data_IF_285094876051
#
_entry.id   IF_285094876051
#
_cell.length_a   1.000
_cell.length_b   1.000
_cell.length_c   1.000
_cell.angle_alpha   90.00
_cell.angle_beta   90.00
_cell.angle_gamma   90.00
#
_symmetry.space_group_name_H-M   'P 1'
#
loop_
_entity.id
_entity.type
_entity.pdbx_description
1 polymer ?
#
# COMPACT_ATOMS: atom_id res chain seq x y z
N UNK A 1 0.49 10.19 20.52
CA UNK A 1 0.76 10.48 18.89
C UNK A 1 1.59 10.44 18.02
N UNK A 2 3.17 10.60 19.30
CA UNK A 2 3.94 10.80 18.43
C UNK A 2 4.84 9.21 18.02
N UNK A 3 4.55 8.60 18.91
CA UNK A 3 4.93 6.65 18.73
C UNK A 3 4.53 6.42 17.18
N UNK A 4 2.84 6.63 17.09
CA UNK A 4 2.08 6.37 15.85
C UNK A 4 2.43 7.37 14.70
N UNK A 5 3.21 8.02 14.83
CA UNK A 5 3.58 9.00 13.44
C UNK A 5 4.53 8.40 13.38
N UNK A 6 5.63 8.10 14.22
CA UNK A 6 6.86 7.69 13.58
C UNK A 6 6.80 6.08 13.27
N UNK A 7 5.91 5.41 13.82
CA UNK A 7 5.81 4.08 13.29
C UNK A 7 5.15 3.95 11.75
N UNK A 8 4.36 4.76 11.51
CA UNK A 8 3.54 5.03 10.32
C UNK A 8 4.55 5.56 9.43
N UNK A 9 5.29 6.52 9.47
CA UNK A 9 6.26 6.59 8.67
C UNK A 9 7.24 5.77 8.28
N UNK A 10 7.79 5.18 9.39
CA UNK A 10 8.33 4.09 9.08
C UNK A 10 8.19 2.65 8.33
N UNK A 11 7.11 2.33 8.88
CA UNK A 11 6.61 1.25 7.86
C UNK A 11 6.12 2.19 6.15
N UNK A 12 5.85 3.25 6.10
CA UNK A 12 5.60 4.18 4.65
C UNK A 12 6.93 3.69 3.84
N UNK A 13 7.99 4.38 4.42
CA UNK A 13 9.63 4.23 3.76
C UNK A 13 9.62 2.56 3.86
N UNK A 14 9.53 1.61 4.88
CA UNK A 14 9.92 0.32 4.40
C UNK A 14 9.17 -0.11 3.15
N UNK A 15 7.90 0.03 2.89
CA UNK A 15 7.15 -0.01 1.88
C UNK A 15 7.85 0.48 0.26
N UNK A 16 8.05 1.60 0.16
CA UNK A 16 8.22 2.89 -0.71
C UNK A 16 9.91 2.66 -1.02
N UNK A 17 11.07 2.34 -0.10
CA UNK A 17 12.13 1.65 -0.61
C UNK A 17 12.12 0.36 -1.67
N UNK A 18 11.23 -0.48 -1.56
CA UNK A 18 11.14 -1.29 -2.70
C UNK A 18 10.61 -0.44 -4.01
N UNK A 19 9.88 0.14 -3.66
CA UNK A 19 9.31 0.78 -5.19
C UNK A 19 9.91 1.80 -5.67
N UNK A 20 10.83 2.38 -5.15
CA UNK A 20 11.53 3.65 -5.82
C UNK A 20 10.76 5.07 -5.41
N UNK A 21 12.04 5.87 -5.99
CA UNK A 21 11.28 7.73 -5.91
C UNK A 21 10.45 8.04 -7.35
N UNK A 22 10.26 7.07 -8.55
CA UNK A 22 9.42 7.47 -9.57
C UNK A 22 8.96 5.68 -10.10
N UNK A 23 7.21 6.41 -9.73
CA UNK A 23 6.48 4.85 -10.31
C UNK A 23 5.06 5.30 -10.40
N UNK A 24 4.23 4.37 -11.11
CA UNK A 24 3.28 5.14 -11.04
C UNK A 24 2.25 4.03 -10.07
N UNK A 25 2.66 3.40 -9.17
CA UNK A 25 1.76 2.96 -8.11
C UNK A 25 1.71 4.12 -7.16
N UNK A 26 0.57 4.47 -7.12
CA UNK A 26 -0.12 5.52 -6.09
C UNK A 26 0.83 6.03 -4.71
N UNK A 27 1.71 6.34 -3.84
CA UNK A 27 1.76 6.16 -2.46
C UNK A 27 1.05 6.07 -1.29
N UNK A 28 -0.26 6.77 -1.77
CA UNK A 28 -1.00 6.68 -0.71
C UNK A 28 -1.90 5.47 -0.10
N UNK A 29 -1.17 4.64 -1.03
CA UNK A 29 -1.38 3.07 -0.95
C UNK A 29 -0.94 2.52 0.40
N UNK A 30 0.77 2.96 0.30
CA UNK A 30 1.67 2.94 1.02
C UNK A 30 1.21 2.94 2.68
N UNK A 31 1.01 4.63 2.10
CA UNK A 31 0.55 5.50 3.52
C UNK A 31 -0.80 5.21 4.01
N UNK A 32 -1.85 4.65 3.50
CA UNK A 32 -3.00 4.06 3.85
C UNK A 32 -2.69 3.04 4.60
N UNK A 33 -1.85 1.55 4.12
CA UNK A 33 -1.53 0.57 4.72
C UNK A 33 -1.04 0.86 6.35
N UNK A 34 -0.08 1.43 5.86
CA UNK A 34 0.67 2.19 7.31
C UNK A 34 -0.24 2.31 8.23
N UNK A 35 -0.99 3.45 8.11
CA UNK A 35 -2.21 3.73 9.00
C UNK A 35 -2.75 3.06 9.85
N UNK A 36 -3.71 2.02 9.01
CA UNK A 36 -4.27 0.20 9.09
C UNK A 36 -2.89 -0.48 10.65
N UNK A 37 -1.77 -0.72 10.03
CA UNK A 37 -0.91 -1.36 10.69
C UNK A 37 -0.43 -0.67 12.01
N UNK A 38 -0.43 0.58 12.07
CA UNK A 38 -0.07 1.67 13.11
C UNK A 38 -1.58 1.51 14.05
N UNK A 39 -2.86 1.78 13.33
CA UNK A 39 -3.90 1.48 14.67
C UNK A 39 -3.77 0.11 15.12
N UNK A 40 -3.60 -0.92 14.35
CA UNK A 40 -3.03 -2.88 14.89
C UNK A 40 -2.17 -2.02 16.31
N UNK A 41 -0.92 -1.27 15.80
CA UNK A 41 0.01 -1.38 16.97
C UNK A 41 -0.56 -0.50 18.34
N UNK A 42 -1.64 0.43 18.22
CA UNK A 42 -1.87 1.25 18.93
C UNK A 42 -2.84 0.69 19.85
N UNK A 43 -3.50 -0.17 19.04
CA UNK A 43 -4.08 -1.56 19.76
C UNK A 43 -4.01 -2.41 20.65
N UNK A 44 -2.78 -2.21 20.75
CA UNK A 44 -1.84 -3.13 21.21
C UNK A 44 -1.55 -4.80 20.61
N UNK A 45 -1.95 -4.55 19.60
CA UNK A 45 -1.93 -5.70 18.81
C UNK A 45 0.05 -5.90 18.82
N UNK A 46 -0.36 -7.56 18.58
CA UNK A 46 1.42 -8.23 18.44
C UNK A 46 1.84 -7.71 16.59
N UNK A 47 2.85 -8.04 16.61
CA UNK A 47 3.65 -7.67 15.71
C UNK A 47 3.20 -9.06 14.59
N UNK A 48 2.41 -9.77 14.80
CA UNK A 48 1.83 -10.44 13.54
C UNK A 48 0.67 -9.85 12.82
N UNK A 49 -0.32 -9.09 14.36
CA UNK A 49 -1.66 -8.17 14.24
C UNK A 49 -1.43 -7.00 12.90
N UNK A 50 0.02 -6.32 13.31
CA UNK A 50 0.81 -5.34 12.62
C UNK A 50 1.23 -5.86 11.06
N UNK A 51 1.54 -7.06 11.02
CA UNK A 51 1.90 -7.31 9.61
C UNK A 51 0.55 -8.14 8.90
N UNK A 52 -0.58 -8.73 9.35
CA UNK A 52 -1.47 -8.73 8.72
C UNK A 52 -2.35 -8.06 8.33
N UNK A 53 -2.59 -6.50 9.26
CA UNK A 53 -2.88 -5.39 8.61
C UNK A 53 -2.49 -5.06 7.59
N UNK A 54 -0.97 -4.77 7.77
CA UNK A 54 -0.25 -4.43 6.54
C UNK A 54 -0.62 -4.88 5.29
N UNK A 55 -0.93 -6.22 5.28
CA UNK A 55 -0.63 -7.24 4.03
C UNK A 55 -2.18 -6.98 3.51
N UNK A 56 -3.06 -7.02 4.49
CA UNK A 56 -4.48 -7.01 4.32
C UNK A 56 -4.69 -6.27 3.65
N UNK A 57 -4.49 -4.46 4.01
CA UNK A 57 -4.52 -3.33 3.53
C UNK A 57 -3.59 -2.76 1.98
N UNK A 58 -2.88 -3.67 1.35
CA UNK A 58 -1.61 -3.86 0.91
C UNK A 58 -2.77 -4.71 -0.70
N UNK A 59 -2.83 -6.01 -0.23
CA UNK A 59 -3.58 -6.40 -1.31
C UNK A 59 -4.79 -6.25 -1.47
N UNK A 60 -5.49 -5.62 -0.84
CA UNK A 60 -6.81 -4.74 -1.20
C UNK A 60 -6.62 -3.47 -2.17
N UNK A 61 -5.73 -2.65 -1.88
CA UNK A 61 -5.67 -1.34 -2.68
C UNK A 61 -4.48 -1.52 -3.87
N UNK A 62 -3.63 -2.45 -3.68
CA UNK A 62 -2.15 -2.49 -4.67
C UNK A 62 -2.68 -2.37 -5.68
N UNK A 63 -2.32 -1.45 -6.26
CA UNK A 63 -3.05 -1.13 -8.10
C UNK A 63 -3.11 0.34 -8.83
N UNK A 64 -3.33 0.71 -7.24
CA UNK A 64 -4.17 2.15 -7.37
C UNK A 64 -3.40 3.31 -8.12
N UNK A 65 -3.53 4.09 -9.34
CA UNK A 65 -2.45 4.54 -10.20
C UNK A 65 -2.32 5.81 -9.67
N UNK A 66 -1.28 6.82 -9.53
CA UNK A 66 -0.35 7.73 -9.53
C UNK A 66 -0.20 8.50 -10.79
N UNK A 67 -1.13 8.88 -10.96
CA UNK A 67 -1.62 10.08 -12.42
C UNK A 67 -1.27 11.73 -12.06
N UNK A 68 -0.17 11.96 -10.66
CA UNK A 68 -0.35 13.00 -10.39
C UNK A 68 -1.26 13.57 -9.44
N UNK A 69 -0.64 14.82 -8.76
CA UNK A 69 -1.83 15.57 -8.09
C UNK A 69 -2.89 16.26 -8.50
N UNK A 70 -4.21 15.91 -7.64
CA UNK A 70 -5.62 16.55 -8.08
C UNK A 70 -6.27 15.97 -7.35
N UNK A 71 -7.62 16.64 -7.77
CA UNK A 71 -8.73 16.24 -6.27
C UNK A 71 -8.77 14.99 -5.95
N UNK A 72 -8.77 13.92 -7.07
CA UNK A 72 -8.78 12.34 -7.09
C UNK A 72 -7.88 12.28 -6.12
N UNK A 73 -6.96 12.90 -5.84
CA UNK A 73 -5.69 12.46 -4.17
C UNK A 73 -6.98 12.50 -3.04
N UNK A 74 -7.99 13.25 -3.06
CA UNK A 74 -7.96 12.82 -1.86
C UNK A 74 -9.17 11.71 -1.60
N UNK A 75 -9.66 11.24 -2.70
CA UNK A 75 -10.79 10.29 -2.43
C UNK A 75 -9.86 8.87 -2.87
N UNK A 76 -8.68 9.01 -3.26
CA UNK A 76 -7.79 7.82 -3.51
C UNK A 76 -7.13 7.79 -1.58
N UNK A 77 -6.96 9.27 -0.85
CA UNK A 77 -6.07 9.04 0.23
C UNK A 77 -7.31 8.00 1.46
N UNK A 78 -8.67 8.63 1.15
CA UNK A 78 -9.96 8.07 1.91
C UNK A 78 -10.04 6.96 1.85
N UNK A 79 -10.08 6.06 0.03
CA UNK A 79 -10.10 4.77 0.09
C UNK A 79 -9.02 4.11 0.68
N UNK A 80 -7.67 4.73 0.66
CA UNK A 80 -6.28 3.78 1.36
C UNK A 80 -6.85 4.02 2.48
N UNK A 81 -6.97 4.42 3.46
CA UNK A 81 -7.27 4.59 4.80
C UNK A 81 -8.73 3.57 5.09
N UNK A 82 -9.34 3.56 4.22
CA UNK A 82 -10.55 2.73 4.35
C UNK A 82 -9.95 1.64 4.65
N UNK A 83 -9.89 1.05 3.09
CA UNK A 83 -8.73 -0.04 3.46
C UNK A 83 -7.56 -0.53 4.34
N UNK A 84 -6.99 0.68 5.24
CA UNK A 84 -6.22 0.18 5.91
C UNK A 84 -6.99 -0.12 7.65
N UNK A 85 -8.23 0.10 7.34
CA UNK A 85 -9.13 -0.04 8.26
C UNK A 85 -10.17 -1.32 8.27
N UNK A 86 -10.18 -1.25 7.23
CA UNK A 86 -10.75 -2.89 6.92
C UNK A 86 -9.42 -3.85 7.26
N UNK A 87 -8.25 -4.10 6.74
CA UNK A 87 -7.58 -4.89 6.92
C UNK A 87 -7.41 -5.02 8.47
N UNK A 88 -7.21 -4.54 9.16
CA UNK A 88 -7.13 -4.08 10.64
C UNK A 88 -8.32 -4.79 11.17
N UNK A 89 -9.52 -4.57 10.79
CA UNK A 89 -10.99 -5.50 11.29
C UNK A 89 -10.74 -6.88 11.15
N UNK A 90 -10.07 -6.76 9.50
CA UNK A 90 -9.99 -8.82 9.18
C UNK A 90 -8.80 -9.08 10.37
N UNK A 91 -7.53 -8.65 10.22
CA UNK A 91 -6.65 -8.98 11.41
C UNK A 91 -7.48 -9.51 12.70
N UNK A 92 -8.03 -8.59 13.40
CA UNK A 92 -8.60 -8.52 14.73
C UNK A 92 -9.89 -9.31 14.66
N UNK A 93 -10.11 -10.68 14.08
CA UNK A 93 -11.12 -11.33 13.35
C UNK A 93 -10.48 -12.55 13.29
N UNK A 94 -9.35 -12.52 13.36
CA UNK A 94 -8.00 -13.50 12.74
C UNK A 94 -8.24 -13.86 11.16
N UNK A 95 -8.52 -13.14 10.51
CA UNK A 95 -8.19 -13.30 9.28
C UNK A 95 -7.79 -12.20 7.86
N UNK A 96 -6.49 -13.38 7.24
CA UNK A 96 -5.78 -12.46 6.20
C UNK A 96 -6.09 -13.48 5.08
N UNK A 97 -5.32 -12.75 3.88
CA UNK A 97 -5.15 -13.24 2.92
C UNK A 97 -3.94 -14.36 3.36
N UNK A 98 -3.82 -15.54 2.43
CA UNK A 98 -2.87 -16.00 2.39
C UNK A 98 -1.81 -16.61 1.49
N UNK A 99 -0.81 -16.51 1.12
CA UNK A 99 0.45 -17.08 0.15
C UNK A 99 -0.71 -17.90 -0.93
N UNK A 100 -0.36 -16.88 -2.36
CA UNK A 100 -1.30 -17.74 -3.36
C UNK A 100 -2.24 -16.44 -3.53
N UNK A 101 -2.63 -15.77 -3.09
CA UNK A 101 -3.59 -14.84 -3.36
C UNK A 101 -3.45 -13.18 -4.15
N UNK A 102 -2.93 -13.75 -5.08
CA UNK A 102 -1.96 -12.61 -6.11
C UNK A 102 -0.92 -12.33 -5.80
N UNK A 103 -0.77 -11.29 -5.29
CA UNK A 103 0.44 -10.46 -4.93
C UNK A 103 0.84 -11.22 -3.43
N UNK A 104 -0.03 -12.06 -2.88
CA UNK A 104 0.34 -11.67 -1.59
C UNK A 104 1.09 -13.39 -1.42
N UNK A 105 2.35 -13.22 -0.26
CA UNK A 105 2.98 -14.75 -0.52
C UNK A 105 2.91 -15.20 1.46
N UNK A 106 3.51 -16.17 1.16
CA UNK A 106 3.63 -16.61 2.16
C UNK A 106 4.36 -16.24 3.94
N UNK A 107 5.55 -15.25 3.13
CA UNK A 107 6.04 -14.39 3.94
C UNK A 107 5.62 -13.09 3.85
N UNK A 108 5.65 -12.47 4.79
CA UNK A 108 5.70 -10.66 4.74
C UNK A 108 6.39 -10.07 4.11
N UNK A 109 7.58 -10.46 3.81
CA UNK A 109 8.85 -9.34 3.48
C UNK A 109 8.69 -10.05 1.71
N UNK A 110 8.22 -11.02 1.67
CA UNK A 110 8.56 -11.45 0.12
C UNK A 110 6.91 -10.68 -0.74
N UNK A 111 5.89 -10.35 0.24
CA UNK A 111 4.80 -9.74 0.09
C UNK A 111 5.46 -8.91 -0.49
N UNK A 112 5.80 -7.80 0.24
CA UNK A 112 6.04 -6.12 0.41
C UNK A 112 7.21 -6.35 -1.05
N UNK A 113 8.43 -7.08 -1.03
CA UNK A 113 8.87 -7.49 -2.42
C UNK A 113 8.32 -7.59 -3.31
N UNK A 114 7.37 -8.06 -3.52
CA UNK A 114 6.42 -8.62 -4.71
C UNK A 114 5.67 -7.22 -5.16
N UNK A 115 5.09 -6.36 -3.62
CA UNK A 115 4.47 -4.94 -4.70
C UNK A 115 5.85 -4.29 -4.74
N UNK A 116 6.74 -3.98 -4.28
CA UNK A 116 7.84 -3.40 -4.53
C UNK A 116 8.42 -3.23 -6.19
N UNK A 117 8.53 -4.75 -6.66
CA UNK A 117 8.53 -5.06 -7.65
C UNK A 117 7.34 -4.81 -9.07
N UNK A 118 6.46 -4.95 -8.34
CA UNK A 118 5.16 -4.00 -9.47
C UNK A 118 5.14 -3.12 -9.60
N UNK A 119 5.65 -2.26 -8.29
CA UNK A 119 5.39 -0.63 -8.54
C UNK A 119 6.57 -0.42 -9.63
N UNK A 120 8.02 -1.28 -8.89
CA UNK A 120 9.07 -0.38 -9.64
C UNK A 120 9.35 -0.45 -10.87
N UNK A 121 9.08 -2.05 -11.47
CA UNK A 121 9.21 -2.67 -12.73
C UNK A 121 7.92 -2.86 -13.51
N UNK A 122 7.21 -3.59 -12.77
CA UNK A 122 5.96 -3.71 -13.22
C UNK A 122 5.08 -2.31 -13.83
N UNK A 123 5.11 -1.21 -13.20
CA UNK A 123 4.27 -0.28 -13.71
C UNK A 123 5.23 0.66 -14.06
N UNK A 124 6.51 0.45 -14.83
CA UNK A 124 6.95 0.97 -15.81
C UNK A 124 6.42 1.54 -17.24
N UNK A 125 5.58 0.78 -17.65
CA UNK A 125 4.96 1.44 -18.61
C UNK A 125 3.76 1.64 -18.26
N UNK A 126 3.22 1.26 -17.59
CA UNK A 126 1.71 2.16 -16.84
C UNK A 126 2.17 3.87 -16.53
N UNK A 127 3.65 4.10 -16.26
CA UNK A 127 3.96 5.75 -16.08
C UNK A 127 3.82 6.03 -17.64
N UNK A 128 5.06 5.36 -18.25
CA UNK A 128 4.97 6.03 -19.57
C UNK A 128 3.74 6.36 -20.91
N UNK A 129 2.35 5.38 -20.64
CA UNK A 129 1.30 5.35 -20.81
C UNK A 129 0.18 7.12 -20.13
N UNK A 130 0.86 6.44 -19.07
CA UNK A 130 -0.14 8.08 -18.12
C UNK A 130 0.45 8.95 -18.87
N UNK A 131 1.71 9.47 -19.05
CA UNK A 131 2.71 10.60 -19.69
C UNK A 131 2.38 10.44 -21.13
N UNK A 132 1.80 9.69 -21.86
CA UNK A 132 1.30 9.36 -22.95
C UNK A 132 -0.17 10.77 -22.95
N UNK A 133 -1.08 9.68 -22.35
CA UNK A 133 -2.63 10.66 -22.32
C UNK A 133 -2.41 11.76 -21.29
N UNK A 134 -1.30 12.30 -20.49
CA UNK A 134 -1.61 13.57 -20.12
C UNK A 134 -0.90 14.53 -20.91
N UNK A 135 -0.10 14.32 -22.18
CA UNK A 135 0.43 15.59 -23.34
C UNK A 135 -0.59 15.17 -24.15
N UNK A 136 -1.55 14.11 -24.14
CA UNK A 136 -2.78 13.84 -25.47
C UNK A 136 -2.03 13.84 -26.54
N UNK A 137 -1.09 12.44 -26.67
CA UNK A 137 -0.94 11.43 -27.59
C UNK A 137 -1.49 10.67 -27.58
N UNK A 138 -2.26 9.88 -29.30
CA UNK A 138 -4.11 8.98 -29.21
C UNK A 138 -2.82 8.00 -29.56
N UNK A 139 -2.98 7.03 -29.49
CA UNK A 139 -3.00 5.62 -29.45
C UNK A 139 -3.22 5.21 -30.99
#
# INVERSE_FOLDING_TARGET
>A
MLRALVLANLLTIYQKTGIGRLSAYCGVVSAGASVGATIAYLNEGRFEDVMHTLINSLAIVSGMVCDGAKASCAAKIASSVESGLLGFAMSKQGKHFLGGDGLVADDFETTIQNIGRLGRIGMQQTNEEIIKIMVGEKC
#
